data_IF_152782497517
#
_entry.id   IF_152782497517
#
_cell.length_a   1.000
_cell.length_b   1.000
_cell.length_c   1.000
_cell.angle_alpha   90.00
_cell.angle_beta   90.00
_cell.angle_gamma   90.00
#
_symmetry.space_group_name_H-M   'P 1'
#
loop_
_entity.id
_entity.type
_entity.pdbx_description
1 polymer ?
#
# COMPACT_ATOMS: atom_id res chain seq x y z
N UNK A 1 26.88 -7.16 -67.66
CA UNK A 1 26.32 -6.13 -67.25
C UNK A 1 25.75 -6.84 -66.82
N UNK A 2 25.58 -7.26 -65.63
CA UNK A 2 24.23 -7.86 -64.55
C UNK A 2 24.61 -7.10 -63.05
N UNK A 3 23.66 -6.43 -62.95
CA UNK A 3 23.20 -5.13 -62.02
C UNK A 3 23.16 -6.29 -60.17
N UNK A 4 23.86 -5.98 -59.15
CA UNK A 4 23.90 -6.01 -57.98
C UNK A 4 22.95 -7.12 -57.25
N UNK A 5 22.78 -7.89 -56.05
CA UNK A 5 22.02 -7.63 -55.13
C UNK A 5 23.01 -7.07 -53.93
N UNK A 6 22.86 -6.49 -53.17
CA UNK A 6 22.24 -6.93 -51.67
C UNK A 6 20.65 -6.46 -51.59
N UNK A 7 20.14 -7.66 -50.69
CA UNK A 7 18.73 -7.46 -49.37
C UNK A 7 19.07 -6.50 -48.58
N UNK A 8 18.02 -5.98 -48.60
CA UNK A 8 18.56 -4.60 -47.47
C UNK A 8 18.09 -5.29 -46.20
N UNK A 9 19.29 -5.16 -45.17
CA UNK A 9 19.37 -5.04 -43.82
C UNK A 9 18.39 -4.36 -43.47
N UNK A 10 17.65 -5.13 -42.30
CA UNK A 10 16.85 -5.13 -40.89
C UNK A 10 18.00 -5.08 -40.17
N UNK A 11 17.99 -3.87 -39.74
CA UNK A 11 18.52 -3.19 -38.11
C UNK A 11 18.25 -1.67 -37.95
N UNK A 12 17.75 -1.60 -36.73
CA UNK A 12 18.23 -0.19 -35.84
C UNK A 12 17.44 0.63 -36.10
N UNK A 13 16.41 1.06 -35.92
CA UNK A 13 15.83 2.34 -35.18
C UNK A 13 15.14 2.01 -33.87
N UNK A 14 15.77 1.19 -32.99
CA UNK A 14 16.11 1.56 -31.73
C UNK A 14 16.34 3.21 -30.94
N UNK A 15 15.59 3.56 -30.87
CA UNK A 15 15.73 4.69 -31.00
C UNK A 15 15.85 4.93 -28.98
N UNK A 16 16.89 5.47 -28.51
CA UNK A 16 17.15 5.69 -27.29
C UNK A 16 16.01 5.96 -26.80
N UNK A 17 15.26 5.02 -26.03
CA UNK A 17 14.49 6.13 -25.02
C UNK A 17 15.14 6.75 -23.39
N UNK A 18 14.92 8.18 -24.00
CA UNK A 18 15.87 8.58 -22.82
C UNK A 18 14.95 8.27 -22.14
N UNK A 19 15.69 7.95 -20.91
CA UNK A 19 15.12 7.53 -19.73
C UNK A 19 14.85 8.59 -18.96
N UNK A 20 13.39 9.34 -19.44
CA UNK A 20 13.07 11.06 -18.41
C UNK A 20 12.64 10.87 -17.17
N UNK A 21 13.59 11.34 -16.56
CA UNK A 21 13.38 11.24 -15.45
C UNK A 21 11.96 11.90 -14.82
N UNK A 22 11.03 11.41 -14.49
CA UNK A 22 9.69 11.97 -13.73
C UNK A 22 9.84 12.31 -12.02
N UNK A 23 9.69 13.46 -11.92
CA UNK A 23 9.53 13.69 -10.73
C UNK A 23 8.79 12.64 -9.48
N UNK A 24 8.85 13.04 -8.90
CA UNK A 24 8.57 12.05 -7.67
C UNK A 24 6.81 12.79 -7.62
N UNK A 25 6.67 14.12 -8.36
CA UNK A 25 5.17 14.37 -7.52
C UNK A 25 4.42 14.31 -9.11
N UNK A 26 4.90 14.42 -10.16
CA UNK A 26 4.47 13.89 -11.52
C UNK A 26 3.66 12.62 -11.45
N UNK A 27 4.74 11.62 -10.99
CA UNK A 27 4.44 10.08 -10.71
C UNK A 27 3.00 9.88 -9.67
N UNK A 28 3.17 10.66 -8.07
CA UNK A 28 1.81 10.75 -7.77
C UNK A 28 0.49 10.91 -8.48
N UNK A 29 0.68 12.08 -9.10
CA UNK A 29 -0.65 13.17 -9.59
C UNK A 29 -1.21 12.12 -10.57
N UNK A 30 -0.08 11.14 -11.25
CA UNK A 30 -0.67 10.46 -12.30
C UNK A 30 -0.93 8.93 -11.64
N UNK A 31 -0.59 8.27 -10.99
CA UNK A 31 -0.73 7.37 -10.17
C UNK A 31 -2.44 7.91 -9.68
N UNK A 32 -2.71 9.30 -8.68
CA UNK A 32 -3.53 9.19 -7.97
C UNK A 32 -5.15 9.67 -9.46
N UNK A 33 -4.64 10.07 -10.59
CA UNK A 33 -6.27 9.60 -11.67
C UNK A 33 -6.44 8.97 -11.78
N UNK A 34 -5.29 7.37 -11.70
CA UNK A 34 -5.69 6.13 -11.44
C UNK A 34 -6.63 5.13 -10.76
N UNK A 35 -6.15 5.72 -9.68
CA UNK A 35 -6.42 5.33 -8.20
C UNK A 35 -7.56 5.37 -7.85
N UNK A 36 -7.80 6.88 -7.90
CA UNK A 36 -8.43 7.81 -6.99
C UNK A 36 -8.99 8.26 -7.81
N UNK A 37 -9.20 8.75 -9.28
CA UNK A 37 -10.29 9.05 -9.84
C UNK A 37 -11.01 8.44 -10.84
N UNK A 38 -10.13 6.80 -11.22
CA UNK A 38 -10.59 5.79 -11.92
C UNK A 38 -10.41 5.90 -13.59
N UNK A 39 -9.42 6.85 -13.88
CA UNK A 39 -9.18 6.77 -15.00
C UNK A 39 -8.57 5.46 -15.32
N UNK A 40 -8.90 5.26 -16.88
CA UNK A 40 -8.02 4.17 -17.69
C UNK A 40 -6.33 4.29 -17.54
N UNK A 41 -5.52 4.07 -17.13
CA UNK A 41 -3.88 3.62 -17.70
C UNK A 41 -3.70 4.13 -18.77
N UNK A 42 -4.29 3.54 -20.29
CA UNK A 42 -4.18 4.08 -21.20
C UNK A 42 -4.38 5.94 -21.37
N UNK A 43 -5.48 5.98 -20.83
CA UNK A 43 -5.76 7.12 -21.17
C UNK A 43 -5.11 8.02 -20.32
N UNK A 44 -5.09 8.14 -19.00
CA UNK A 44 -3.99 8.99 -18.73
C UNK A 44 -2.41 9.19 -19.27
N UNK A 45 -2.02 7.98 -19.35
CA UNK A 45 -1.16 7.64 -20.14
C UNK A 45 -0.66 8.65 -21.48
N UNK A 46 -1.75 8.67 -22.58
CA UNK A 46 -1.54 9.49 -23.30
C UNK A 46 -1.78 10.26 -22.92
N UNK A 47 -2.76 11.47 -22.34
CA UNK A 47 -2.93 12.63 -21.91
C UNK A 47 -1.63 13.06 -20.99
N UNK A 48 -1.20 12.64 -20.90
CA UNK A 48 0.25 12.99 -19.99
C UNK A 48 1.26 12.85 -21.17
N UNK A 49 1.52 12.35 -21.80
CA UNK A 49 2.91 11.87 -22.60
C UNK A 49 3.24 11.03 -22.51
N UNK A 50 3.19 10.18 -21.34
CA UNK A 50 4.09 8.80 -21.27
C UNK A 50 3.78 7.57 -21.15
N UNK A 51 4.72 6.78 -20.87
CA UNK A 51 4.53 5.20 -21.70
C UNK A 51 3.43 4.68 -20.36
N UNK A 52 2.24 4.22 -21.24
CA UNK A 52 1.18 2.90 -20.59
C UNK A 52 2.02 2.37 -19.52
N UNK A 53 3.56 1.64 -19.91
CA UNK A 53 3.83 0.37 -19.26
C UNK A 53 4.37 1.27 -18.49
N UNK A 54 5.26 2.50 -17.89
CA UNK A 54 5.86 2.87 -17.10
C UNK A 54 4.77 3.58 -15.42
N UNK A 55 3.51 3.72 -16.19
CA UNK A 55 2.27 4.08 -15.46
C UNK A 55 1.95 2.87 -14.92
N UNK A 56 1.52 2.06 -15.71
CA UNK A 56 1.21 0.58 -15.02
C UNK A 56 2.48 0.58 -13.71
N UNK A 57 3.61 0.24 -13.60
CA UNK A 57 4.38 -0.07 -13.06
C UNK A 57 4.33 1.18 -11.79
N UNK A 58 3.99 2.40 -11.83
CA UNK A 58 4.03 3.23 -11.33
C UNK A 58 2.66 2.87 -10.26
N UNK A 59 1.21 2.92 -10.39
CA UNK A 59 0.45 2.34 -10.00
C UNK A 59 0.54 1.09 -8.80
N UNK A 60 1.02 0.01 -9.67
CA UNK A 60 1.76 -1.44 -9.22
C UNK A 60 2.17 -1.48 -7.75
N UNK A 61 3.25 -0.35 -8.13
CA UNK A 61 3.94 -0.15 -6.76
C UNK A 61 3.48 0.89 -5.68
N UNK A 62 2.44 1.61 -5.85
CA UNK A 62 1.71 2.30 -5.15
C UNK A 62 0.89 1.17 -4.30
N UNK A 63 -0.05 0.36 -4.97
CA UNK A 63 -0.76 -0.19 -4.54
C UNK A 63 -0.44 -1.33 -3.83
N UNK A 64 1.19 -1.99 -3.91
CA UNK A 64 1.49 -2.88 -3.43
C UNK A 64 2.01 -2.35 -1.93
N UNK A 65 2.60 -1.05 -1.81
CA UNK A 65 2.69 -0.43 -0.69
C UNK A 65 1.72 -0.04 0.20
N UNK A 66 0.34 0.16 -0.27
CA UNK A 66 -0.49 0.18 0.57
C UNK A 66 -1.32 -1.05 0.98
N UNK A 67 -1.04 -2.07 0.26
CA UNK A 67 -1.47 -2.93 0.87
C UNK A 67 -0.14 -3.43 1.94
N UNK A 68 0.24 -3.80 1.96
CA UNK A 68 1.84 -4.06 2.81
C UNK A 68 1.12 -2.83 4.18
N UNK A 69 1.74 -1.84 4.21
CA UNK A 69 0.98 -1.11 5.21
C UNK A 69 -0.39 -1.08 5.76
N UNK A 70 -1.26 -1.46 5.43
CA UNK A 70 -2.59 -1.74 5.81
C UNK A 70 -2.46 -3.40 6.58
N UNK A 71 -1.45 -4.32 5.93
CA UNK A 71 -1.02 -5.34 6.74
C UNK A 71 -0.79 -5.21 8.47
N UNK A 72 0.22 -4.23 8.18
CA UNK A 72 0.95 -3.61 9.64
C UNK A 72 0.23 -3.04 10.36
N UNK A 73 -0.60 -2.31 10.20
CA UNK A 73 -1.51 -1.37 10.88
C UNK A 73 -2.62 -2.03 11.33
N UNK A 74 -3.09 -3.12 10.72
CA UNK A 74 -4.07 -4.41 11.31
C UNK A 74 -3.55 -5.15 11.98
N UNK A 75 -1.94 -5.38 11.82
CA UNK A 75 -1.36 -6.30 12.92
C UNK A 75 -0.81 -5.60 14.14
N UNK A 76 -0.62 -4.60 13.89
CA UNK A 76 -1.07 -3.30 15.29
C UNK A 76 -2.19 -3.61 15.77
N UNK A 77 -2.99 -3.38 15.48
CA UNK A 77 -4.34 -3.03 15.90
C UNK A 77 -4.77 -4.12 16.42
N UNK A 78 -4.38 -5.50 15.71
CA UNK A 78 -4.82 -6.51 16.81
C UNK A 78 -4.08 -7.11 17.66
N UNK A 79 -2.47 -6.60 17.89
CA UNK A 79 -1.78 -6.62 19.36
C UNK A 79 -2.36 -5.98 20.12
N UNK A 80 -3.05 -4.42 20.29
CA UNK A 80 -3.33 -3.94 20.92
C UNK A 80 -4.43 -4.79 21.77
N UNK A 81 -5.48 -4.31 20.43
CA UNK A 81 -6.58 -5.45 20.90
C UNK A 81 -6.61 -6.58 22.04
N UNK A 82 -5.62 -7.39 21.74
CA UNK A 82 -5.34 -8.63 22.82
C UNK A 82 -4.52 -8.09 24.24
N UNK A 83 -3.76 -7.09 24.12
CA UNK A 83 -3.16 -6.46 25.38
C UNK A 83 -3.96 -5.62 25.94
N UNK A 84 -5.46 -5.06 25.05
CA UNK A 84 -6.14 -4.23 26.00
C UNK A 84 -7.41 -5.17 26.90
N UNK A 85 -7.25 -6.39 25.88
CA UNK A 85 -8.36 -7.50 26.66
C UNK A 85 -7.44 -7.98 28.01
N UNK A 86 -6.41 -7.76 28.12
CA UNK A 86 -5.48 -8.98 29.12
C UNK A 86 -5.58 -7.79 30.80
N UNK A 87 -5.28 -6.56 29.80
CA UNK A 87 -5.42 -5.26 31.18
C UNK A 87 -6.67 -5.44 31.60
N UNK A 88 -8.40 -4.84 30.38
CA UNK A 88 -9.62 -5.33 31.19
C UNK A 88 -9.50 -6.33 31.83
N UNK A 89 -9.48 -7.74 31.74
CA UNK A 89 -9.87 -8.89 32.59
C UNK A 89 -8.84 -8.74 33.46
N UNK A 90 -7.53 -8.23 33.83
CA UNK A 90 -6.83 -8.26 35.39
C UNK A 90 -7.76 -7.22 35.99
N UNK A 91 -8.08 -6.32 35.67
CA UNK A 91 -8.87 -4.99 36.31
C UNK A 91 -9.93 -5.42 36.75
N UNK A 92 -10.53 -6.20 35.78
CA UNK A 92 -11.83 -6.70 35.95
C UNK A 92 -11.63 -7.74 37.77
N UNK A 93 -10.98 -8.83 37.42
CA UNK A 93 -10.13 -9.29 38.35
C UNK A 93 -10.21 -9.05 39.89
N UNK A 94 -9.26 -7.74 39.85
CA UNK A 94 -8.62 -7.00 41.11
C UNK A 94 -10.16 -6.28 41.34
N UNK A 95 -11.11 -5.96 41.03
CA UNK A 95 -12.25 -5.12 41.60
C UNK A 95 -12.92 -6.12 41.97
N UNK A 96 -13.02 -7.66 41.19
CA UNK A 96 -13.90 -8.44 41.43
C UNK A 96 -13.24 -9.29 43.07
N UNK A 97 -12.21 -9.40 43.44
CA UNK A 97 -11.24 -9.33 44.40
C UNK A 97 -11.78 -8.62 45.44
N UNK A 98 -11.62 -7.41 45.38
CA UNK A 98 -11.74 -6.36 46.14
C UNK A 98 -13.73 -5.99 47.17
N UNK A 99 -14.56 -6.32 45.91
CA UNK A 99 -15.41 -6.52 46.13
C UNK A 99 -15.53 -7.52 47.01
N UNK A 100 -15.20 -8.98 46.97
CA UNK A 100 -15.26 -9.88 47.56
C UNK A 100 -15.23 -9.68 48.98
N UNK A 101 -13.59 -9.64 49.08
CA UNK A 101 -13.42 -8.71 50.79
C UNK A 101 -14.03 -7.63 51.05
N UNK A 102 -14.21 -6.87 50.86
CA UNK A 102 -15.40 -6.13 51.44
C UNK A 102 -17.01 -6.77 52.07
N UNK A 103 -17.45 -7.67 51.00
CA UNK A 103 -18.15 -8.13 51.70
C UNK A 103 -18.16 -9.38 52.72
N UNK A 104 -16.90 -9.62 52.58
CA UNK A 104 -16.08 -10.63 54.06
C UNK A 104 -16.33 -9.87 55.36
N UNK A 105 -15.78 -8.74 54.56
CA UNK A 105 -15.33 -7.72 55.99
C UNK A 105 -16.62 -7.11 56.85
N UNK A 106 -17.81 -6.98 55.82
CA UNK A 106 -18.98 -6.06 56.51
C UNK A 106 -19.89 -7.43 57.33
N UNK A 107 -19.42 -8.85 56.90
CA UNK A 107 -20.16 -9.69 57.54
C UNK A 107 -19.76 -10.10 58.84
N UNK A 108 -18.37 -9.85 59.34
CA UNK A 108 -17.70 -10.30 60.45
C UNK A 108 -18.25 -8.98 61.51
N UNK A 109 -19.41 -9.23 62.40
CA UNK A 109 -19.29 -8.10 63.82
C UNK A 109 -17.86 -8.47 64.92
N UNK A 110 -17.88 -7.50 65.28
CA UNK A 110 -16.82 -7.38 66.31
C UNK A 110 -17.67 -8.29 67.63
#
# INVERSE_FOLDING_TARGET
>A
MSVDKPGLSFEHRRQLVSTQRFTPEFKEEAVKQVIDRGYGVPEVAARLGVSAHSLYKWVKAVSSDKSEQHSKELLEAKSEILRLRAQVRRVEEERDLLKKAARYFAREPE
#
